data_IF_853366718415
#
_entry.id   IF_853366718415
#
_cell.length_a   1.000
_cell.length_b   1.000
_cell.length_c   1.000
_cell.angle_alpha   90.00
_cell.angle_beta   90.00
_cell.angle_gamma   90.00
#
_symmetry.space_group_name_H-M   'P 1'
#
loop_
_entity.id
_entity.type
_entity.pdbx_description
1 polymer ?
#
# COMPACT_ATOMS: atom_id res chain seq x y z
N UNK A 1 27.89 24.42 -11.01
CA UNK A 1 29.10 23.70 -10.63
C UNK A 1 29.02 21.77 -10.31
N UNK A 2 28.50 21.14 -10.71
CA UNK A 2 27.59 19.48 -10.18
C UNK A 2 29.40 19.26 -9.95
N UNK A 3 29.75 19.17 -8.71
CA UNK A 3 30.84 17.86 -8.10
C UNK A 3 31.19 16.84 -8.98
N UNK A 4 30.99 16.47 -9.80
CA UNK A 4 30.82 14.60 -10.36
C UNK A 4 32.05 13.88 -9.38
N UNK A 5 31.25 13.59 -8.37
CA UNK A 5 32.11 12.37 -7.09
C UNK A 5 32.39 10.84 -8.02
N UNK A 6 33.10 10.83 -8.99
CA UNK A 6 32.82 9.14 -9.33
C UNK A 6 32.80 8.27 -7.52
N UNK A 7 32.37 7.82 -7.37
CA UNK A 7 31.99 7.35 -6.28
C UNK A 7 32.78 5.51 -6.98
N UNK A 8 33.54 5.47 -5.91
CA UNK A 8 34.33 4.05 -6.27
C UNK A 8 33.50 3.16 -6.82
N UNK A 9 33.87 1.86 -7.42
CA UNK A 9 33.06 0.80 -8.23
C UNK A 9 32.93 -0.05 -6.77
N UNK A 10 31.54 0.05 -6.19
CA UNK A 10 31.43 -0.91 -5.39
C UNK A 10 31.84 -2.04 -5.59
N UNK A 11 32.46 -2.54 -4.27
CA UNK A 11 32.97 -4.18 -4.68
C UNK A 11 31.40 -4.96 -4.94
N UNK A 12 31.18 -5.71 -6.40
CA UNK A 12 30.44 -6.22 -6.74
C UNK A 12 30.49 -7.81 -5.82
N UNK A 13 29.55 -7.76 -5.12
CA UNK A 13 29.03 -8.47 -3.85
C UNK A 13 27.45 -9.24 -3.94
N UNK A 14 27.51 -10.80 -4.18
CA UNK A 14 26.62 -11.70 -4.12
C UNK A 14 25.26 -11.28 -3.72
N UNK A 15 24.12 -11.40 -4.19
CA UNK A 15 22.75 -11.03 -3.99
C UNK A 15 22.99 -11.93 -1.89
N UNK A 16 23.55 -12.64 -1.68
CA UNK A 16 23.31 -13.15 -0.67
C UNK A 16 23.82 -12.45 0.32
N UNK A 17 24.93 -11.41 -0.07
CA UNK A 17 25.96 -11.09 1.07
C UNK A 17 25.11 -9.44 1.25
N UNK A 18 24.23 -8.85 0.88
CA UNK A 18 23.13 -7.94 0.63
C UNK A 18 22.14 -8.33 1.28
N UNK A 19 21.28 -9.48 1.37
CA UNK A 19 20.47 -10.20 2.30
C UNK A 19 20.76 -10.63 4.03
N UNK A 20 21.99 -10.37 4.09
CA UNK A 20 23.03 -11.10 5.28
C UNK A 20 22.27 -10.05 6.04
N UNK A 21 21.67 -10.22 7.67
CA UNK A 21 21.72 -9.51 8.94
C UNK A 21 22.71 -8.47 9.33
N UNK A 22 23.54 -9.10 9.15
CA UNK A 22 24.86 -8.15 9.75
C UNK A 22 24.87 -7.88 8.83
N UNK A 23 25.69 -7.53 7.66
CA UNK A 23 25.60 -6.55 6.45
C UNK A 23 24.53 -4.99 6.77
N UNK A 24 23.43 -5.64 7.03
CA UNK A 24 22.63 -4.79 7.33
C UNK A 24 22.23 -4.03 8.42
N UNK A 25 23.12 -4.50 9.22
CA UNK A 25 23.34 -3.93 10.44
C UNK A 25 24.59 -2.45 10.55
N UNK A 26 25.26 -2.87 9.61
CA UNK A 26 26.53 -2.25 9.57
C UNK A 26 26.46 -0.84 8.70
N UNK A 27 24.69 -0.85 8.11
CA UNK A 27 24.99 0.38 7.45
C UNK A 27 23.52 1.26 8.00
N UNK A 28 23.68 2.20 8.44
CA UNK A 28 22.57 3.36 8.97
C UNK A 28 21.08 3.07 8.58
N UNK A 29 20.05 3.11 9.40
CA UNK A 29 18.89 2.43 9.00
C UNK A 29 18.23 3.36 7.57
N UNK A 30 18.69 4.59 7.40
CA UNK A 30 18.06 6.01 6.59
C UNK A 30 19.12 5.66 5.72
N UNK A 31 20.37 4.91 5.00
CA UNK A 31 20.51 5.20 4.08
C UNK A 31 20.37 4.20 2.66
N UNK A 32 19.69 5.37 2.08
CA UNK A 32 18.90 4.58 0.65
C UNK A 32 19.80 3.37 0.00
N UNK A 33 19.21 2.19 0.10
CA UNK A 33 19.88 1.41 -1.15
C UNK A 33 18.99 0.74 -1.88
N UNK A 34 19.31 0.38 -3.75
CA UNK A 34 18.21 0.00 -4.73
C UNK A 34 17.75 -1.39 -4.22
N UNK A 35 18.27 -1.90 -3.09
CA UNK A 35 17.13 -2.86 -2.29
C UNK A 35 16.26 -2.41 -1.58
N UNK A 36 16.58 -1.53 -0.60
CA UNK A 36 15.31 -1.18 0.32
C UNK A 36 14.20 -0.08 -0.93
N UNK A 37 14.56 0.59 -2.14
CA UNK A 37 13.58 1.36 -2.68
C UNK A 37 13.02 0.23 -3.38
N UNK A 38 13.19 -1.05 -3.94
CA UNK A 38 12.64 -1.87 -4.17
C UNK A 38 11.94 -2.95 -3.24
N UNK A 39 12.24 -2.71 -1.85
CA UNK A 39 11.27 -3.03 -0.92
C UNK A 39 10.15 -2.12 -0.22
N UNK A 40 10.49 -0.97 -0.38
CA UNK A 40 9.46 0.25 -0.21
C UNK A 40 8.43 -0.46 -1.38
N UNK A 41 8.62 0.03 -2.81
CA UNK A 41 8.02 -0.25 -3.78
C UNK A 41 6.85 -1.50 -3.61
N UNK A 42 7.12 -2.39 -3.63
CA UNK A 42 6.71 -3.84 -3.48
C UNK A 42 5.59 -3.51 -2.06
N UNK A 43 6.14 -3.06 -1.07
CA UNK A 43 5.33 -2.62 0.45
C UNK A 43 3.87 -1.54 -0.58
N UNK A 44 3.89 -0.28 -1.17
CA UNK A 44 3.91 0.11 -1.39
C UNK A 44 2.67 -0.37 -2.65
N UNK A 45 2.64 -1.26 -3.65
CA UNK A 45 1.88 -2.06 -4.02
C UNK A 45 1.38 -2.62 -3.66
N UNK A 46 1.72 -3.48 -2.46
CA UNK A 46 0.29 -3.70 -2.02
C UNK A 46 0.06 -3.06 -1.27
N UNK A 47 -0.42 -2.35 -0.53
CA UNK A 47 -0.36 -1.35 0.14
C UNK A 47 -1.80 -0.30 -0.30
N UNK A 48 -1.55 -0.44 -1.85
CA UNK A 48 -2.63 -0.11 -2.86
C UNK A 48 -3.76 -0.81 -3.39
N UNK A 49 -3.47 -2.05 -3.38
CA UNK A 49 -3.92 -3.15 -3.68
C UNK A 49 -5.07 -3.36 -2.48
N UNK A 50 -4.27 -3.55 -1.15
CA UNK A 50 -5.11 -3.27 0.08
C UNK A 50 -6.17 -2.30 0.15
N UNK A 51 -5.87 -1.32 -0.32
CA UNK A 51 -6.45 0.59 -0.30
C UNK A 51 -7.62 0.47 -1.01
N UNK A 52 -7.41 -0.64 -2.40
CA UNK A 52 -8.30 -0.21 -3.25
C UNK A 52 -9.51 -1.63 -2.83
N UNK A 53 -9.05 -3.19 -2.37
CA UNK A 53 -9.81 -3.58 -2.07
C UNK A 53 -10.60 -2.78 -0.59
N UNK A 54 -10.72 -2.58 0.25
CA UNK A 54 -11.25 -2.08 1.28
C UNK A 54 -12.37 -1.17 0.75
N UNK A 55 -11.53 -0.58 -0.33
CA UNK A 55 -13.13 0.99 -0.84
C UNK A 55 -14.09 -0.03 -1.54
N UNK A 56 -13.51 -0.93 -2.62
CA UNK A 56 -14.36 -2.19 -3.04
C UNK A 56 -15.40 -2.46 -1.64
N UNK A 57 -15.08 -3.20 -0.69
CA UNK A 57 -15.83 -3.86 0.11
C UNK A 57 -16.62 -2.56 0.87
N UNK A 58 -16.25 -1.18 0.76
CA UNK A 58 -16.82 0.27 1.37
C UNK A 58 -18.19 0.36 0.26
N UNK A 59 -17.77 0.42 -1.11
CA UNK A 59 -18.87 0.38 -2.09
C UNK A 59 -19.95 -0.79 -2.34
N UNK A 60 -19.24 -1.99 -1.76
CA UNK A 60 -20.24 -2.92 -1.54
C UNK A 60 -21.30 -2.77 -0.50
N UNK A 61 -20.89 -2.18 0.24
CA UNK A 61 -22.03 -1.84 2.08
C UNK A 61 -22.66 -0.69 1.52
N UNK A 62 -21.99 0.47 0.85
CA UNK A 62 -22.96 1.30 0.42
C UNK A 62 -23.95 1.16 -0.53
N UNK A 63 -23.67 0.15 -1.49
CA UNK A 63 -24.38 -0.62 -2.56
C UNK A 63 -25.80 -1.05 -1.71
N UNK A 64 -25.46 -2.02 -0.89
CA UNK A 64 -26.04 -2.71 -0.05
C UNK A 64 -27.43 -1.49 1.07
N UNK A 65 -26.60 -0.44 1.64
CA UNK A 65 -27.75 0.48 2.22
C UNK A 65 -28.32 0.89 1.16
N UNK A 66 -27.94 1.42 -0.01
CA UNK A 66 -28.95 1.96 -1.00
C UNK A 66 -30.16 0.89 -1.21
N UNK A 67 -29.79 -0.16 -1.16
CA UNK A 67 -30.69 -1.20 -1.87
C UNK A 67 -31.69 -1.46 -0.83
N UNK A 68 -31.53 -1.39 0.35
CA UNK A 68 -32.33 -1.66 1.50
C UNK A 68 -33.11 -0.10 1.92
N UNK A 69 -32.14 1.01 1.25
CA UNK A 69 -32.94 2.18 1.63
C UNK A 69 -34.13 3.01 0.70
N UNK A 70 -33.18 2.78 -0.48
CA UNK A 70 -33.45 3.30 -2.20
C UNK A 70 -33.94 2.70 -2.39
N UNK A 71 -34.48 1.05 -2.92
CA UNK A 71 -34.46 0.51 -3.78
C UNK A 71 -35.05 1.09 -5.16
N UNK A 72 -35.66 1.79 -5.47
CA UNK A 72 -36.26 2.47 -6.95
C UNK A 72 -34.96 2.68 -7.57
N UNK A 73 -33.58 3.20 -6.86
CA UNK A 73 -32.75 3.84 -7.72
C UNK A 73 -31.89 2.56 -7.76
N UNK A 74 -32.15 1.64 -8.81
CA UNK A 74 -31.70 0.45 -8.99
C UNK A 74 -30.08 0.42 -9.68
N UNK A 75 -30.14 1.71 -10.79
CA UNK A 75 -28.87 1.96 -11.38
C UNK A 75 -27.97 2.41 -10.69
N UNK A 76 -27.98 3.01 -9.68
CA UNK A 76 -27.02 3.40 -8.39
C UNK A 76 -26.45 2.21 -7.89
N UNK A 77 -26.69 1.35 -7.18
CA UNK A 77 -26.13 0.32 -6.38
C UNK A 77 -25.58 -0.53 -7.26
N UNK A 78 -26.12 -1.00 -8.43
CA UNK A 78 -25.83 -1.73 -9.61
C UNK A 78 -24.56 -1.40 -9.99
N UNK A 79 -24.13 0.08 -10.48
CA UNK A 79 -23.51 0.85 -10.48
C UNK A 79 -21.94 0.64 -9.62
N UNK A 80 -22.16 1.01 -8.16
CA UNK A 80 -21.57 0.38 -6.95
C UNK A 80 -20.88 -0.50 -6.93
N UNK A 81 -22.01 -1.79 -7.22
CA UNK A 81 -21.36 -3.18 -7.50
C UNK A 81 -19.93 -3.10 -8.71
N UNK A 82 -20.69 -3.34 -9.19
CA UNK A 82 -19.74 -3.43 -10.79
C UNK A 82 -18.68 -2.73 -10.68
N UNK A 83 -18.38 -1.15 -9.99
CA UNK A 83 -17.27 -0.23 -9.46
C UNK A 83 -16.97 -0.99 -8.44
N UNK A 84 -17.35 -1.53 -7.64
CA UNK A 84 -16.01 -1.93 -6.47
C UNK A 84 -16.03 -3.46 -6.40
N UNK A 85 -16.52 -4.62 -7.53
CA UNK A 85 -15.69 -5.68 -8.33
C UNK A 85 -14.81 -5.16 -8.70
N UNK A 86 -14.53 -4.20 -9.82
CA UNK A 86 -13.57 -4.00 -10.34
C UNK A 86 -12.36 -3.07 -9.75
N UNK A 87 -12.66 -2.81 -9.16
CA UNK A 87 -11.51 -1.95 -8.04
C UNK A 87 -11.19 -3.41 -7.07
N UNK A 88 -11.57 -3.78 -7.08
CA UNK A 88 -11.11 -5.65 -6.17
C UNK A 88 -10.61 -6.54 -6.77
N UNK A 89 -10.99 -6.62 -8.11
CA UNK A 89 -9.78 -7.18 -9.17
C UNK A 89 -8.96 -6.64 -9.73
N UNK A 90 -8.90 -5.37 -10.12
CA UNK A 90 -8.60 -4.80 -11.18
C UNK A 90 -6.65 -4.08 -10.78
N UNK A 91 -7.04 -3.87 -9.43
CA UNK A 91 -6.28 -2.95 -8.62
C UNK A 91 -5.30 -4.46 -8.14
N UNK A 92 -5.52 -5.43 -7.77
CA UNK A 92 -4.58 -6.43 -7.17
C UNK A 92 -4.35 -7.16 -8.75
N UNK A 93 -4.69 -6.98 -9.48
CA UNK A 93 -3.90 -7.15 -10.62
C UNK A 93 -2.69 -6.79 -11.30
N UNK A 94 -3.19 -5.08 -11.52
CA UNK A 94 -2.10 -4.15 -11.65
C UNK A 94 -0.53 -4.61 -10.55
N UNK A 95 -1.53 -4.67 -9.39
CA UNK A 95 0.01 -4.35 -8.37
C UNK A 95 0.29 -5.53 -8.58
N UNK A 96 0.36 -7.17 -8.87
CA UNK A 96 0.78 -8.47 -9.07
C UNK A 96 2.08 -7.88 -10.53
N UNK A 97 0.99 -7.03 -11.77
CA UNK A 97 1.87 -6.68 -12.30
C UNK A 97 3.25 -6.18 -12.45
N UNK A 98 2.92 -5.27 -11.60
CA UNK A 98 4.15 -3.88 -11.34
C UNK A 98 4.94 -4.83 -10.43
N UNK A 99 4.60 -5.90 -9.59
CA UNK A 99 5.70 -6.37 -8.37
C UNK A 99 6.12 -7.18 -9.07
N UNK A 100 5.77 -8.09 -10.66
CA UNK A 100 6.94 -8.85 -11.35
C UNK A 100 7.75 -8.00 -11.97
N UNK A 101 7.68 -6.65 -11.71
CA UNK A 101 8.41 -5.91 -12.81
C UNK A 101 9.30 -4.81 -11.60
N UNK A 102 9.52 -5.47 -10.31
CA UNK A 102 10.38 -5.01 -9.31
C UNK A 102 11.56 -4.82 -9.59
N UNK A 103 12.24 -5.70 -10.01
CA UNK A 103 13.36 -5.45 -10.54
C UNK A 103 13.83 -4.96 -11.68
N UNK A 104 13.33 -4.05 -12.17
CA UNK A 104 13.44 -3.06 -13.45
C UNK A 104 14.46 -1.82 -12.77
N UNK A 105 15.76 -1.58 -13.11
CA UNK A 105 15.95 -0.73 -12.57
C UNK A 105 15.75 0.52 -13.18
N UNK A 106 14.87 1.13 -13.00
CA UNK A 106 14.03 2.46 -13.66
C UNK A 106 14.16 2.52 -11.79
N UNK A 107 14.64 4.15 -11.59
CA UNK A 107 14.28 5.02 -11.05
C UNK A 107 12.82 5.24 -10.44
N UNK A 108 13.10 5.48 -8.72
CA UNK A 108 11.92 5.16 -7.97
C UNK A 108 10.75 6.77 -8.41
N UNK A 109 9.34 6.69 -8.50
CA UNK A 109 8.73 7.66 -8.28
C UNK A 109 8.80 8.23 -6.79
N UNK A 110 9.08 9.29 -6.45
CA UNK A 110 9.14 9.88 -4.88
C UNK A 110 7.54 9.92 -4.66
N UNK A 111 7.37 8.82 -4.09
CA UNK A 111 6.43 8.40 -3.09
C UNK A 111 5.97 8.93 -1.54
N UNK A 112 5.13 10.14 -1.70
CA UNK A 112 4.89 10.51 -0.15
C UNK A 112 3.80 9.59 0.65
N UNK A 113 4.01 8.25 0.31
CA UNK A 113 3.01 7.54 1.87
C UNK A 113 3.74 7.39 3.56
N UNK A 114 2.72 7.45 4.03
CA UNK A 114 2.77 7.10 5.58
C UNK A 114 3.97 6.51 5.32
N UNK A 115 5.18 6.94 6.52
CA UNK A 115 6.46 5.67 6.94
C UNK A 115 5.90 4.82 7.78
N UNK A 116 5.12 4.95 8.64
CA UNK A 116 4.74 4.47 9.64
C UNK A 116 3.24 3.79 10.50
N UNK A 117 3.50 2.52 10.78
CA UNK A 117 1.76 2.73 11.05
C UNK A 117 1.19 2.97 12.08
N UNK A 118 2.10 3.83 13.08
CA UNK A 118 1.57 4.54 13.81
C UNK A 118 0.76 5.52 13.20
N UNK A 119 1.48 6.75 12.44
CA UNK A 119 1.03 7.34 11.44
C UNK A 119 -0.62 7.25 11.02
N UNK A 120 -0.46 6.19 9.98
CA UNK A 120 -1.22 5.65 9.67
C UNK A 120 -2.39 5.13 10.31
N UNK A 121 -2.51 4.59 11.81
CA UNK A 121 -3.41 4.13 12.13
C UNK A 121 -4.23 5.96 13.19
N UNK A 122 -3.30 6.83 13.48
CA UNK A 122 -3.24 7.85 14.20
C UNK A 122 -4.39 8.83 12.96
N UNK A 123 -4.26 8.67 11.63
CA UNK A 123 -5.05 9.40 10.61
C UNK A 123 -6.10 8.83 10.29
N UNK A 124 -5.75 7.97 10.76
CA UNK A 124 -7.50 6.68 10.39
C UNK A 124 -8.44 7.32 11.59
N UNK A 125 -7.67 6.72 12.63
CA UNK A 125 -8.60 7.60 14.12
C UNK A 125 -8.88 8.95 14.32
N UNK A 126 -8.16 9.98 13.79
CA UNK A 126 -8.77 11.94 13.91
C UNK A 126 -9.86 11.61 12.55
N UNK A 127 -9.27 11.16 11.61
CA UNK A 127 -10.33 11.46 9.91
C UNK A 127 -11.52 10.55 10.38
N UNK A 128 -11.49 8.83 10.93
CA UNK A 128 -13.25 8.86 10.98
C UNK A 128 -13.54 9.94 12.32
N UNK A 129 -13.31 10.06 13.59
CA UNK A 129 -13.65 10.72 14.41
C UNK A 129 -14.52 12.24 14.12
N UNK A 130 -13.45 12.61 12.53
CA UNK A 130 -14.40 13.62 12.02
C UNK A 130 -15.38 13.39 11.03
N UNK A 131 -15.47 12.28 10.34
CA UNK A 131 -16.14 11.45 9.23
C UNK A 131 -17.58 11.56 10.12
N UNK A 132 -17.40 10.63 11.10
CA UNK A 132 -18.59 9.93 12.12
C UNK A 132 -19.15 11.34 12.56
N UNK A 133 -18.63 12.15 13.31
CA UNK A 133 -19.43 13.69 13.87
C UNK A 133 -20.01 14.34 12.80
N UNK A 134 -19.40 14.10 11.04
CA UNK A 134 -20.04 14.89 10.20
C UNK A 134 -21.37 13.97 9.49
N UNK A 135 -20.97 12.68 9.30
CA UNK A 135 -22.09 11.58 9.01
C UNK A 135 -23.63 11.61 10.60
N UNK A 136 -23.49 12.20 11.57
CA UNK A 136 -24.01 12.35 12.81
C UNK A 136 -25.03 13.42 12.32
N UNK A 137 -24.53 14.54 11.84
CA UNK A 137 -25.49 15.14 11.50
C UNK A 137 -26.56 15.20 10.43
N UNK A 138 -25.99 14.30 9.38
CA UNK A 138 -26.94 13.87 8.15
C UNK A 138 -28.03 12.50 8.37
N UNK A 139 -27.10 11.51 9.82
CA UNK A 139 -28.26 10.63 10.15
C UNK A 139 -29.24 10.59 11.44
N UNK A 140 -29.00 12.01 12.00
CA UNK A 140 -30.22 12.30 12.67
C UNK A 140 -31.17 11.42 12.82
N UNK A 141 -32.21 11.81 11.17
CA UNK A 141 -33.42 11.63 11.16
C UNK A 141 -33.52 9.66 11.11
N UNK A 142 -32.46 9.31 10.70
CA UNK A 142 -32.07 7.87 10.76
C UNK A 142 -32.85 6.96 12.41
N UNK A 143 -32.20 7.95 13.28
CA UNK A 143 -32.09 7.43 14.71
C UNK A 143 -33.57 7.66 14.84
N UNK A 144 -34.78 8.05 14.52
CA UNK A 144 -36.13 8.42 14.86
C UNK A 144 -37.28 7.48 13.66
N UNK A 145 -36.40 6.56 13.10
CA UNK A 145 -36.67 5.38 12.42
C UNK A 145 -36.75 4.29 12.64
N UNK A 146 -36.59 4.05 13.71
CA UNK A 146 -36.58 2.75 15.01
C UNK A 146 -35.63 1.86 14.53
N UNK A 147 -35.74 0.60 14.56
CA UNK A 147 -34.30 -0.14 14.34
C UNK A 147 -33.83 -0.14 13.42
N UNK A 148 -34.42 -0.25 12.57
CA UNK A 148 -33.99 -0.60 10.67
C UNK A 148 -33.05 0.59 10.84
N UNK A 149 -33.49 2.80 11.09
CA UNK A 149 -32.86 3.74 10.75
C UNK A 149 -31.49 3.14 11.87
N UNK A 150 -31.53 3.00 13.18
CA UNK A 150 -29.78 2.71 14.00
C UNK A 150 -29.12 1.69 13.16
N UNK A 151 -29.65 0.43 12.17
CA UNK A 151 -28.83 -0.19 12.19
C UNK A 151 -28.47 0.01 10.97
N UNK A 152 -29.05 0.67 10.34
CA UNK A 152 -28.27 1.07 8.90
C UNK A 152 -27.62 2.59 8.99
N UNK A 153 -27.43 2.98 10.36
CA UNK A 153 -26.60 4.29 10.81
C UNK A 153 -25.64 3.65 11.25
N UNK A 154 -25.47 2.64 12.21
CA UNK A 154 -24.46 1.64 12.65
C UNK A 154 -23.64 1.29 11.47
N UNK A 155 -24.28 0.62 10.40
CA UNK A 155 -23.59 0.25 9.16
C UNK A 155 -22.52 1.21 8.22
N UNK A 156 -23.73 2.86 8.31
CA UNK A 156 -22.48 3.54 7.90
C UNK A 156 -21.14 4.17 8.73
N UNK A 157 -21.11 3.86 10.05
CA UNK A 157 -20.00 4.33 10.96
C UNK A 157 -19.37 3.29 10.73
N UNK A 158 -19.30 1.76 10.50
CA UNK A 158 -18.87 0.93 10.12
C UNK A 158 -17.80 1.03 8.95
N UNK A 159 -18.81 1.16 7.70
CA UNK A 159 -18.30 1.61 6.99
C UNK A 159 -17.14 2.87 6.29
N UNK A 160 -17.06 3.92 6.93
CA UNK A 160 -16.57 4.52 7.50
C UNK A 160 -15.24 4.42 8.11
N UNK A 161 -15.04 3.44 9.11
CA UNK A 161 -14.22 2.61 9.97
C UNK A 161 -13.19 2.27 9.29
N UNK A 162 -13.90 1.27 7.76
CA UNK A 162 -13.28 0.07 7.57
C UNK A 162 -12.51 1.12 6.12
N UNK A 163 -13.06 2.16 5.76
CA UNK A 163 -12.19 3.21 5.10
C UNK A 163 -11.20 3.29 5.01
N UNK A 164 -11.42 3.95 6.69
CA UNK A 164 -10.35 4.64 6.79
C UNK A 164 -8.95 3.88 7.31
N UNK A 165 -9.48 2.65 8.10
CA UNK A 165 -8.35 1.64 7.62
C UNK A 165 -7.52 1.10 6.85
N UNK A 166 -8.82 0.83 5.97
CA UNK A 166 -8.29 0.52 4.60
C UNK A 166 -6.88 1.30 3.86
N UNK A 167 -7.65 3.40 4.01
CA UNK A 167 -6.99 4.12 3.64
C UNK A 167 -5.09 4.38 3.81
N UNK A 168 -5.61 4.28 5.18
CA UNK A 168 -4.43 4.63 5.93
C UNK A 168 -3.45 3.66 6.81
N UNK A 169 -4.11 2.95 7.24
CA UNK A 169 -3.81 1.76 8.27
C UNK A 169 -3.15 0.97 7.64
N UNK A 170 -3.71 0.19 6.39
CA UNK A 170 -3.26 -1.08 5.60
C UNK A 170 -1.93 -0.29 4.70
N UNK A 171 -1.77 0.75 3.84
CA UNK A 171 -0.83 1.20 3.29
C UNK A 171 0.66 1.28 4.26
N UNK A 172 0.28 2.06 5.59
CA UNK A 172 1.29 1.76 6.77
C UNK A 172 1.44 0.91 7.09
N UNK A 173 0.60 -0.29 7.17
CA UNK A 173 1.10 -1.67 7.39
C UNK A 173 2.12 -2.28 6.37
N UNK A 174 1.85 -1.91 5.39
CA UNK A 174 2.87 -2.66 3.87
C UNK A 174 3.80 -2.05 3.56
N UNK A 175 4.12 -0.70 4.17
CA UNK A 175 5.29 0.40 4.23
C UNK A 175 6.35 -0.50 5.08
N UNK A 176 5.54 -0.81 6.49
CA UNK A 176 6.60 -0.60 7.59
C UNK A 176 7.02 -2.30 7.08
N UNK A 177 6.33 -3.26 7.14
CA UNK A 177 6.80 -4.48 7.13
C UNK A 177 7.01 -5.03 5.71
N UNK A 178 7.43 -3.74 4.82
CA UNK A 178 8.13 -3.98 3.43
C UNK A 178 9.51 -4.97 3.11
N UNK A 179 10.30 -4.57 3.81
CA UNK A 179 11.83 -5.28 4.06
C UNK A 179 11.36 -7.29 4.59
N UNK A 180 10.88 -7.29 5.28
CA UNK A 180 10.66 -8.63 6.02
C UNK A 180 9.95 -9.26 4.75
N UNK A 181 8.59 -8.77 4.46
CA UNK A 181 8.16 -9.06 3.03
C UNK A 181 8.80 -9.51 2.17
N UNK A 182 9.23 -8.28 1.70
CA UNK A 182 10.04 -8.61 0.15
C UNK A 182 11.21 -9.47 0.31
N UNK A 183 11.85 -9.87 1.43
CA UNK A 183 12.93 -10.50 1.99
C UNK A 183 12.07 -12.08 1.64
N UNK A 184 10.83 -12.47 2.40
CA UNK A 184 10.28 -13.90 2.10
C UNK A 184 9.91 -13.77 0.32
N UNK A 185 9.84 -12.61 0.02
CA UNK A 185 8.77 -12.85 -1.61
C UNK A 185 10.43 -13.46 -2.23
N UNK A 186 11.77 -12.88 -2.10
CA UNK A 186 12.60 -13.12 -3.00
C UNK A 186 12.95 -14.77 -2.38
N UNK A 187 12.96 -15.24 -1.11
CA UNK A 187 12.80 -16.70 -1.01
C UNK A 187 12.04 -17.73 -1.79
N UNK A 188 10.84 -16.82 -1.89
CA UNK A 188 9.59 -17.73 -2.55
C UNK A 188 9.69 -17.68 -4.40
N UNK A 189 10.32 -16.76 -4.81
CA UNK A 189 10.35 -16.61 -6.08
C UNK A 189 11.75 -16.84 -7.41
N UNK A 190 12.12 -17.76 -7.24
CA UNK A 190 13.48 -18.12 -7.90
C UNK A 190 13.59 -17.16 -8.95
N UNK A 191 12.58 -17.11 -10.00
CA UNK A 191 12.98 -15.74 -11.00
C UNK A 191 13.45 -14.62 -10.18
N UNK A 192 12.33 -14.11 -9.01
CA UNK A 192 13.13 -12.87 -8.71
C UNK A 192 14.47 -12.67 -8.53
N UNK A 193 14.65 -14.37 -7.54
CA UNK A 193 15.97 -14.50 -6.85
C UNK A 193 16.60 -13.99 -7.69
N UNK A 194 17.09 -14.83 -9.66
CA UNK A 194 18.23 -14.73 -10.09
C UNK A 194 18.35 -13.46 -10.72
N UNK A 195 16.73 -12.43 -11.11
CA UNK A 195 16.81 -11.34 -11.45
C UNK A 195 17.93 -10.40 -10.66
N UNK A 196 17.74 -10.38 -9.32
CA UNK A 196 18.21 -9.76 -7.93
C UNK A 196 20.00 -10.01 -8.02
N UNK A 197 20.05 -11.27 -8.39
CA UNK A 197 21.58 -11.77 -8.48
C UNK A 197 21.88 -11.20 -9.05
N UNK A 198 22.05 -11.40 -10.63
CA UNK A 198 22.33 -10.89 -11.67
C UNK A 198 22.40 -8.91 -11.64
N UNK A 199 21.38 -8.53 -11.18
CA UNK A 199 21.36 -7.20 -10.81
C UNK A 199 22.38 -6.68 -9.81
N UNK A 200 22.74 -7.08 -9.06
CA UNK A 200 23.66 -7.15 -7.88
C UNK A 200 24.59 -6.90 -8.05
N UNK A 201 25.05 -7.74 -9.47
CA UNK A 201 26.51 -7.76 -10.31
C UNK A 201 26.61 -6.87 -10.97
N UNK A 202 25.38 -6.53 -11.95
CA UNK A 202 25.81 -5.58 -12.76
C UNK A 202 24.78 -3.73 -12.65
N UNK A 203 24.99 -3.82 -11.15
CA UNK A 203 24.07 -2.58 -10.90
C UNK A 203 24.96 -1.50 -11.16
N UNK A 204 24.49 -0.64 -11.92
CA UNK A 204 24.80 0.58 -12.23
C UNK A 204 23.64 1.82 -12.01
N UNK A 205 23.54 2.62 -11.05
CA UNK A 205 22.93 3.58 -10.23
C UNK A 205 22.28 4.47 -11.65
N UNK A 206 21.43 4.44 -11.94
CA UNK A 206 20.47 5.24 -13.01
C UNK A 206 20.78 6.78 -13.09
N UNK A 207 21.01 7.10 -11.67
CA UNK A 207 20.54 8.86 -10.88
C UNK A 207 21.84 8.96 -10.06
N UNK A 208 23.06 8.00 -10.00
CA UNK A 208 24.50 8.17 -9.46
C UNK A 208 24.00 8.51 -8.14
N UNK A 209 23.27 7.91 -6.99
CA UNK A 209 23.13 8.77 -5.84
C UNK A 209 22.97 7.24 -4.63
N UNK A 210 22.86 6.04 -5.23
CA UNK A 210 22.13 4.79 -4.48
C UNK A 210 23.41 3.59 -5.02
N UNK A 211 23.92 3.42 -3.82
CA UNK A 211 24.59 1.52 -4.21
C UNK A 211 23.72 0.74 -4.20
N UNK A 212 23.45 -0.36 -4.75
CA UNK A 212 22.66 -2.15 -4.78
C UNK A 212 22.66 -1.38 -3.09
N UNK A 213 23.35 -1.85 -2.57
CA UNK A 213 23.08 -1.76 -0.60
C UNK A 213 22.77 -2.96 -0.10
N UNK A 214 22.39 -3.04 1.42
CA UNK A 214 21.83 -3.93 1.72
C UNK A 214 20.31 -3.94 1.94
N UNK A 215 19.59 -4.52 2.15
CA UNK A 215 18.22 -4.48 2.27
C UNK A 215 17.21 -4.07 3.94
#
# INVERSE_FOLDING_TARGET
MSFNYSQPPTPQRPLHYWLESEVAKLSPQHTPSALREMAWRFGQWRGFAAACAGIGVVGLGIAWLLAVWRPQIIWLWALLIVAALLLMVLCPLISKLKISKIASGKSPMLSRAAASISAGVGAAIFLSAIFVALASFALDPWFHMGAKGITCAAAVYALILILMTSVFVLPGYFAHYARRDFRRHIDQSPSLRTQLEHMSQTWVDPVGNQSFGPL
#
